data_IF_462197463351
#
_entry.id   IF_462197463351
#
_cell.length_a   1.000
_cell.length_b   1.000
_cell.length_c   1.000
_cell.angle_alpha   90.00
_cell.angle_beta   90.00
_cell.angle_gamma   90.00
#
_symmetry.space_group_name_H-M   'P 1'
#
loop_
_entity.id
_entity.type
_entity.pdbx_description
1 polymer ?
#
# COMPACT_ATOMS: atom_id res chain seq x y z
N UNK A 1 11.52 -12.94 -14.20
CA UNK A 1 11.52 -11.75 -13.31
C UNK A 1 11.94 -10.40 -14.73
N UNK A 2 10.58 -9.72 -14.47
CA UNK A 2 10.90 -8.82 -16.35
C UNK A 2 11.36 -7.69 -15.35
N UNK A 3 12.62 -6.75 -15.87
CA UNK A 3 13.02 -5.33 -15.31
C UNK A 3 12.21 -4.62 -15.44
N UNK A 4 12.19 -4.55 -17.18
CA UNK A 4 11.05 -3.48 -17.97
C UNK A 4 9.90 -3.62 -17.61
N UNK A 5 8.86 -4.49 -17.19
CA UNK A 5 7.40 -5.09 -16.84
C UNK A 5 7.39 -4.05 -15.51
N UNK A 6 8.22 -4.40 -14.60
CA UNK A 6 8.79 -3.70 -13.05
C UNK A 6 8.71 -2.34 -13.46
N UNK A 7 9.69 -1.73 -14.54
CA UNK A 7 9.60 -0.04 -14.32
C UNK A 7 8.47 0.32 -14.77
N UNK A 8 7.79 -0.30 -15.88
CA UNK A 8 6.51 0.35 -16.48
C UNK A 8 5.11 0.31 -15.30
N UNK A 9 4.94 -0.70 -14.78
CA UNK A 9 3.83 -0.97 -13.63
C UNK A 9 3.99 0.19 -12.11
N UNK A 10 5.44 0.81 -12.27
CA UNK A 10 5.75 1.52 -11.37
C UNK A 10 5.38 2.70 -11.86
N UNK A 11 5.96 3.45 -12.62
CA UNK A 11 5.55 4.38 -13.19
C UNK A 11 3.74 4.71 -13.63
N UNK A 12 3.12 3.36 -13.85
CA UNK A 12 1.84 3.84 -13.95
C UNK A 12 1.07 3.26 -12.88
N UNK A 13 1.94 3.47 -11.66
CA UNK A 13 1.29 3.44 -10.40
C UNK A 13 1.78 4.46 -9.65
N UNK A 14 2.61 5.55 -10.67
CA UNK A 14 2.96 6.56 -9.46
C UNK A 14 4.07 6.24 -8.78
N UNK A 15 4.79 5.05 -8.69
CA UNK A 15 5.74 4.79 -7.47
C UNK A 15 6.80 4.94 -8.25
N UNK A 16 8.22 5.34 -6.78
CA UNK A 16 9.23 5.74 -6.80
C UNK A 16 9.98 4.19 -7.59
N UNK A 17 11.26 4.49 -8.64
CA UNK A 17 12.26 3.36 -8.93
C UNK A 17 12.70 2.12 -8.16
N UNK A 18 13.11 3.43 -7.05
CA UNK A 18 14.14 2.88 -6.03
C UNK A 18 12.83 2.79 -4.58
N UNK A 19 11.99 2.70 -4.61
CA UNK A 19 11.01 3.03 -3.37
C UNK A 19 11.02 1.63 -2.97
N UNK A 20 11.25 1.34 -1.75
CA UNK A 20 10.60 -0.20 -1.00
C UNK A 20 9.04 -0.18 -0.78
N UNK A 21 8.85 -1.72 -1.81
CA UNK A 21 7.31 -1.25 -1.54
C UNK A 21 6.84 -2.34 -1.18
N UNK A 22 6.12 -2.91 0.15
CA UNK A 22 4.99 -3.63 0.78
C UNK A 22 3.87 -3.86 -0.12
N UNK A 23 3.57 -4.64 -0.80
CA UNK A 23 2.76 -5.28 -1.67
C UNK A 23 1.44 -6.48 -0.81
N UNK A 24 0.27 -5.87 -1.06
CA UNK A 24 -0.75 -6.97 -0.02
C UNK A 24 -1.90 -6.68 -1.45
N UNK A 25 -2.34 -7.95 -1.92
CA UNK A 25 -3.64 -8.64 -2.02
C UNK A 25 -4.73 -9.67 -1.85
N UNK A 26 -5.39 -9.00 -1.65
CA UNK A 26 -6.60 -9.73 -1.59
C UNK A 26 -8.05 -8.62 -0.97
N UNK A 27 -9.06 -9.64 -1.06
CA UNK A 27 -10.51 -8.41 -0.14
C UNK A 27 -9.98 -7.59 0.88
N UNK A 28 -10.00 -6.32 0.88
CA UNK A 28 -10.53 -5.56 1.71
C UNK A 28 -11.37 -5.72 2.60
N UNK A 29 -11.43 -6.80 3.62
CA UNK A 29 -11.87 -7.20 4.70
C UNK A 29 -11.33 -7.65 6.01
N UNK A 30 -12.01 -7.55 7.56
CA UNK A 30 -11.34 -7.57 8.62
C UNK A 30 -10.32 -8.81 8.73
N UNK A 31 -10.69 -9.86 7.77
CA UNK A 31 -10.09 -11.07 8.32
C UNK A 31 -8.86 -11.07 7.23
N UNK A 32 -8.66 -10.07 6.89
CA UNK A 32 -6.79 -9.97 5.92
C UNK A 32 -6.15 -9.46 6.75
N UNK A 33 -6.64 -8.71 7.46
CA UNK A 33 -6.23 -7.48 8.88
C UNK A 33 -5.01 -6.54 7.77
N UNK A 34 -5.32 -5.83 6.73
CA UNK A 34 -4.90 -4.91 6.09
C UNK A 34 -4.35 -3.78 7.07
N UNK A 35 -5.19 -3.27 8.11
CA UNK A 35 -4.65 -2.63 9.43
C UNK A 35 -3.40 -2.90 9.77
N UNK A 36 -2.98 -3.93 9.94
CA UNK A 36 -1.37 -3.85 10.30
C UNK A 36 -0.63 -3.69 9.44
N UNK A 37 -0.86 -3.73 7.83
CA UNK A 37 -0.16 -3.38 7.18
C UNK A 37 0.18 -1.97 7.14
N UNK A 38 -1.12 -1.14 7.36
CA UNK A 38 -0.96 0.04 7.71
C UNK A 38 -0.35 0.65 8.86
N UNK A 39 -0.25 0.13 10.19
CA UNK A 39 0.33 0.50 10.80
C UNK A 39 1.77 -0.08 11.10
N UNK A 40 2.30 -0.69 10.35
CA UNK A 40 3.63 -1.42 9.93
C UNK A 40 4.24 -0.41 8.95
N UNK A 41 3.75 -0.07 7.91
CA UNK A 41 4.26 1.01 6.94
C UNK A 41 4.33 2.56 7.72
N UNK A 42 3.50 2.72 8.21
CA UNK A 42 3.50 4.19 8.99
C UNK A 42 4.68 4.31 9.63
N UNK A 43 5.39 3.21 10.52
CA UNK A 43 6.42 2.83 11.09
C UNK A 43 7.77 3.14 10.64
N UNK A 44 7.66 2.79 9.24
CA UNK A 44 8.78 2.62 8.30
C UNK A 44 8.36 3.54 7.33
N UNK A 45 9.10 5.07 7.73
CA UNK A 45 9.14 5.94 6.77
C UNK A 45 9.45 5.91 5.37
N UNK A 46 10.32 4.71 4.76
CA UNK A 46 11.09 5.09 3.83
C UNK A 46 10.13 4.00 2.99
N UNK A 47 9.11 3.17 3.54
CA UNK A 47 8.39 2.18 3.32
C UNK A 47 6.91 2.86 2.21
N UNK A 48 6.15 2.48 0.98
CA UNK A 48 4.99 2.34 0.77
C UNK A 48 4.57 1.39 0.73
N UNK A 49 2.97 1.70 0.82
CA UNK A 49 1.93 0.32 0.94
C UNK A 49 1.51 0.48 -0.05
N UNK A 50 1.50 -0.91 -1.13
CA UNK A 50 0.66 -1.20 -2.48
C UNK A 50 -0.48 -2.23 -1.99
N UNK A 51 -2.04 -2.07 -1.46
CA UNK A 51 -2.75 -2.87 -1.40
C UNK A 51 -3.69 -2.60 -3.26
N UNK A 52 -3.94 -4.15 -3.11
CA UNK A 52 -4.62 -4.47 -4.59
C UNK A 52 -5.87 -5.30 -4.21
N UNK A 53 -7.36 -4.54 -4.04
CA UNK A 53 -8.18 -5.62 -3.70
C UNK A 53 -9.34 -4.48 -3.39
N UNK A 54 -10.60 -5.15 -3.96
CA UNK A 54 -11.85 -4.28 -3.25
C UNK A 54 -12.64 -4.42 -2.12
N UNK A 55 -13.21 -3.96 -1.26
CA UNK A 55 -13.56 -4.31 -0.31
C UNK A 55 -14.40 -3.20 0.93
N UNK A 56 -15.33 -3.55 2.27
CA UNK A 56 -15.53 -2.81 3.01
C UNK A 56 -14.70 -1.61 3.88
N UNK A 57 -13.52 -2.58 3.86
CA UNK A 57 -12.74 -1.99 4.58
C UNK A 57 -11.44 -0.67 4.16
N UNK A 58 -12.04 -0.19 2.97
CA UNK A 58 -11.12 0.84 1.85
C UNK A 58 -11.31 2.24 2.75
N UNK A 59 -12.46 2.59 3.52
CA UNK A 59 -12.45 3.61 3.95
C UNK A 59 -11.92 4.09 4.85
N UNK A 60 -11.83 2.63 5.89
CA UNK A 60 -11.56 2.52 7.37
C UNK A 60 -9.98 2.61 7.05
N UNK A 61 -9.11 1.71 5.93
CA UNK A 61 -7.44 1.66 6.05
C UNK A 61 -7.49 3.14 5.62
N UNK A 62 -7.81 4.15 4.44
CA UNK A 62 -7.46 5.30 4.22
C UNK A 62 -7.41 6.13 5.57
N UNK A 63 -8.58 5.81 6.17
CA UNK A 63 -8.65 6.82 7.89
C UNK A 63 -7.16 6.86 8.52
N UNK A 64 -7.31 5.17 8.88
CA UNK A 64 -6.07 5.02 9.24
C UNK A 64 -4.75 5.59 8.62
N UNK A 65 -4.54 4.98 7.64
CA UNK A 65 -3.08 5.96 6.85
C UNK A 65 -2.94 7.04 7.43
N UNK A 66 -4.08 8.08 6.99
CA UNK A 66 -4.14 9.72 7.08
C UNK A 66 -3.88 9.73 9.01
N UNK A 67 -4.59 8.58 10.04
CA UNK A 67 -4.19 9.03 11.43
C UNK A 67 -2.61 8.71 11.92
N UNK A 68 -2.40 7.89 10.75
CA UNK A 68 -0.67 7.97 11.26
C UNK A 68 0.00 8.37 10.41
N UNK A 69 -0.25 9.82 9.85
CA UNK A 69 0.72 10.15 8.63
C UNK A 69 1.47 9.18 7.91
N UNK A 70 0.49 8.77 7.42
CA UNK A 70 1.04 7.55 5.78
C UNK A 70 0.38 7.85 5.06
N UNK A 71 -0.95 8.56 4.89
CA UNK A 71 -1.76 8.42 3.73
C UNK A 71 -1.18 8.89 2.88
N UNK A 72 0.06 9.96 2.31
CA UNK A 72 1.14 9.39 1.24
C UNK A 72 1.51 8.50 0.59
N UNK A 73 1.76 7.69 1.45
CA UNK A 73 2.54 6.57 1.45
C UNK A 73 1.57 5.08 1.22
N UNK A 74 0.18 5.10 1.26
CA UNK A 74 -0.58 3.68 0.99
C UNK A 74 -1.39 4.26 -0.19
N UNK A 75 -1.12 3.02 -0.93
CA UNK A 75 -2.12 3.01 -2.16
C UNK A 75 -2.99 2.02 -1.88
N UNK A 76 -4.27 2.35 -2.53
CA UNK A 76 -5.68 1.30 -2.45
C UNK A 76 -6.23 0.89 -3.55
#
# INVERSE_FOLDING_TARGET
FDPAARRRTRAALGLPEDAYVVGGVGRLAPGKRFDLLVRAVAEVPEARLLLVGEGGEREELLRLARARGAADRVLL
#
